data_IF_004784594862
#
_entry.id   IF_004784594862
#
_cell.length_a   1.000
_cell.length_b   1.000
_cell.length_c   1.000
_cell.angle_alpha   90.00
_cell.angle_beta   90.00
_cell.angle_gamma   90.00
#
_symmetry.space_group_name_H-M   'P 1'
#
loop_
_entity.id
_entity.type
_entity.pdbx_description
1 polymer ?
#
# COMPACT_ATOMS: atom_id res chain seq x y z
N UNK A 1 12.88 7.15 -35.26
CA UNK A 1 12.36 6.37 -35.93
C UNK A 1 11.94 5.16 -35.46
N UNK A 2 13.06 4.16 -35.26
CA UNK A 2 12.79 2.87 -34.91
C UNK A 2 12.06 2.97 -33.38
N UNK A 3 12.77 3.36 -32.29
CA UNK A 3 12.56 3.85 -30.65
C UNK A 3 11.63 4.16 -30.71
N UNK A 4 10.90 5.04 -31.31
CA UNK A 4 9.42 5.80 -31.50
C UNK A 4 8.44 4.95 -31.45
N UNK A 5 9.09 3.86 -32.46
CA UNK A 5 8.03 2.84 -32.98
C UNK A 5 7.87 1.99 -32.12
N UNK A 6 8.68 1.10 -31.53
CA UNK A 6 8.91 0.47 -30.35
C UNK A 6 8.51 0.77 -29.42
N UNK A 7 8.57 2.06 -28.88
CA UNK A 7 8.05 2.58 -27.48
C UNK A 7 5.66 2.46 -27.82
N UNK A 8 5.53 2.71 -28.89
CA UNK A 8 4.27 2.44 -29.56
C UNK A 8 3.82 1.32 -29.40
N UNK A 9 4.37 0.36 -30.09
CA UNK A 9 4.19 -0.92 -29.49
C UNK A 9 4.15 -1.81 -28.00
N UNK A 10 5.36 -1.35 -27.35
CA UNK A 10 5.33 -2.14 -26.38
C UNK A 10 4.27 -1.43 -25.40
N UNK A 11 3.25 -0.15 -25.69
CA UNK A 11 2.27 0.26 -24.96
C UNK A 11 0.90 -0.07 -25.28
N UNK A 12 0.60 -0.68 -26.86
CA UNK A 12 -0.12 -1.36 -27.57
C UNK A 12 -0.59 -2.96 -26.71
N UNK A 13 0.94 -3.62 -26.83
CA UNK A 13 1.49 -4.56 -26.31
C UNK A 13 0.86 -4.64 -24.70
N UNK A 14 1.18 -3.69 -23.82
CA UNK A 14 0.84 -3.38 -22.63
C UNK A 14 -0.10 -3.46 -22.17
N UNK A 15 -1.60 -2.64 -23.05
CA UNK A 15 -2.65 -2.45 -22.95
C UNK A 15 -3.29 -3.42 -23.35
N UNK A 16 -2.89 -4.53 -24.29
CA UNK A 16 -3.20 -5.59 -24.59
C UNK A 16 -3.62 -6.98 -23.77
N UNK A 17 -2.44 -6.74 -22.72
CA UNK A 17 -1.59 -7.88 -21.91
C UNK A 17 -2.79 -7.67 -20.94
N UNK A 18 -2.28 -6.14 -20.69
CA UNK A 18 -3.67 -5.84 -18.97
C UNK A 18 -5.12 -5.82 -19.28
N UNK A 19 -5.41 -5.46 -20.46
CA UNK A 19 -7.04 -5.59 -20.66
C UNK A 19 -7.78 -7.07 -20.72
N UNK A 20 -6.73 -7.78 -21.31
CA UNK A 20 -6.94 -9.58 -22.02
C UNK A 20 -6.33 -10.27 -21.03
N UNK A 21 -5.41 -10.53 -20.60
CA UNK A 21 -4.38 -11.77 -20.04
C UNK A 21 -4.91 -11.12 -18.40
N UNK A 22 -4.30 -10.46 -18.00
CA UNK A 22 -4.96 -9.75 -16.43
C UNK A 22 -6.00 -10.16 -16.33
N UNK A 23 -6.64 -9.21 -17.12
CA UNK A 23 -8.22 -9.31 -16.35
C UNK A 23 -8.97 -10.78 -16.63
N UNK A 24 -8.32 -11.44 -17.24
CA UNK A 24 -9.09 -13.18 -17.31
C UNK A 24 -8.55 -13.64 -15.74
N UNK A 25 -6.95 -13.78 -15.74
CA UNK A 25 -6.16 -14.08 -14.80
C UNK A 25 -7.07 -13.33 -13.05
N UNK A 26 -7.18 -12.26 -12.79
CA UNK A 26 -7.67 -11.88 -11.91
C UNK A 26 -9.36 -12.54 -11.80
N UNK A 27 -9.87 -12.68 -12.82
CA UNK A 27 -11.60 -13.10 -12.59
C UNK A 27 -11.32 -14.60 -12.44
N UNK A 28 -10.30 -15.60 -13.08
CA UNK A 28 -9.75 -17.10 -12.53
C UNK A 28 -9.76 -16.97 -11.09
N UNK A 29 -9.04 -16.52 -10.49
CA UNK A 29 -8.61 -15.82 -9.01
C UNK A 29 -9.59 -16.12 -7.89
N UNK A 30 -10.75 -14.80 -8.51
CA UNK A 30 -11.78 -14.60 -7.60
C UNK A 30 -12.75 -14.03 -8.89
N UNK A 31 -13.87 -14.56 -9.31
CA UNK A 31 -14.87 -13.87 -10.14
C UNK A 31 -15.52 -12.21 -9.75
N UNK A 32 -15.34 -12.56 -8.21
CA UNK A 32 -16.37 -10.73 -7.70
C UNK A 32 -14.60 -9.83 -7.75
N UNK A 33 -14.19 -9.84 -8.42
CA UNK A 33 -12.67 -8.91 -8.72
C UNK A 33 -12.95 -8.18 -9.98
N UNK A 34 -12.44 -6.83 -9.97
CA UNK A 34 -12.97 -6.36 -10.78
C UNK A 34 -11.50 -5.97 -10.93
N UNK A 35 -10.65 -5.40 -12.24
CA UNK A 35 -9.54 -4.79 -12.85
C UNK A 35 -9.72 -3.73 -13.35
N UNK A 36 -9.01 -2.58 -13.28
CA UNK A 36 -8.87 -1.59 -14.19
C UNK A 36 -7.61 -1.09 -14.42
N UNK A 37 -7.21 -1.24 -15.25
CA UNK A 37 -5.55 -0.97 -15.82
C UNK A 37 -5.28 0.63 -15.80
N UNK A 38 -5.48 1.68 -15.53
CA UNK A 38 -5.49 2.82 -15.92
C UNK A 38 -6.08 3.58 -14.52
N UNK A 39 -6.84 2.76 -13.85
CA UNK A 39 -7.01 3.43 -12.29
C UNK A 39 -6.53 2.91 -11.52
N UNK A 40 -6.02 4.04 -10.65
CA UNK A 40 -5.34 3.66 -9.03
C UNK A 40 -6.32 3.90 -7.95
N UNK A 41 -5.92 3.59 -6.72
CA UNK A 41 -6.88 4.09 -5.53
C UNK A 41 -6.18 5.63 -5.56
N UNK A 42 -7.53 6.73 -5.00
CA UNK A 42 -7.47 7.87 -5.20
C UNK A 42 -6.48 8.76 -4.31
N UNK A 43 -6.24 9.74 -4.87
CA UNK A 43 -5.31 10.77 -4.03
C UNK A 43 -6.42 11.02 -2.37
N UNK A 44 -7.07 11.15 -2.78
CA UNK A 44 -7.93 11.40 -1.13
C UNK A 44 -8.34 10.20 -0.12
N UNK A 45 -7.99 9.02 -0.86
CA UNK A 45 -8.37 7.41 -0.08
C UNK A 45 -6.93 7.26 0.33
N UNK A 46 -5.54 8.01 -0.23
CA UNK A 46 -4.64 7.99 0.52
C UNK A 46 -4.01 9.07 1.30
N UNK A 47 -4.83 9.96 1.06
CA UNK A 47 -4.48 10.97 2.37
C UNK A 47 -5.22 10.97 3.81
N UNK A 48 -6.22 10.21 3.88
CA UNK A 48 -7.32 9.37 4.29
C UNK A 48 -6.15 8.62 5.46
N UNK A 49 -5.89 7.77 4.82
CA UNK A 49 -4.94 6.81 5.46
C UNK A 49 -3.84 7.35 6.45
N UNK A 50 -3.65 8.33 6.26
CA UNK A 50 -2.84 8.96 6.42
C UNK A 50 -1.14 8.50 7.27
N UNK A 51 -0.67 7.30 6.38
CA UNK A 51 0.31 6.18 5.77
C UNK A 51 1.89 7.20 5.54
N UNK A 52 1.57 8.31 5.63
CA UNK A 52 2.37 9.12 4.87
C UNK A 52 2.38 11.08 5.22
N UNK A 53 1.36 10.86 6.39
CA UNK A 53 1.03 12.50 6.91
C UNK A 53 2.48 13.32 7.24
N UNK A 54 3.38 12.70 7.63
CA UNK A 54 4.53 13.41 7.97
C UNK A 54 5.72 13.81 6.35
N UNK A 55 5.29 13.23 5.59
CA UNK A 55 5.48 13.42 4.09
C UNK A 55 5.52 14.91 3.57
N UNK A 56 6.00 15.31 2.74
CA UNK A 56 5.33 16.58 2.14
C UNK A 56 4.00 16.03 1.48
N UNK A 57 3.11 17.09 1.07
CA UNK A 57 2.36 16.42 -0.07
C UNK A 57 2.67 16.21 -1.32
N UNK A 58 2.50 14.90 -2.07
CA UNK A 58 2.99 14.61 -3.61
C UNK A 58 2.29 15.94 -4.59
N UNK A 59 3.42 16.65 -4.98
CA UNK A 59 3.48 16.87 -6.05
C UNK A 59 2.92 16.43 -7.51
N UNK A 60 3.42 15.00 -7.19
CA UNK A 60 2.91 14.21 -8.09
C UNK A 60 2.32 13.03 -7.72
N UNK A 61 1.25 12.42 -7.94
CA UNK A 61 0.73 11.08 -7.79
C UNK A 61 0.38 10.46 -9.06
N UNK A 62 0.72 9.10 -9.43
CA UNK A 62 0.88 8.22 -10.10
C UNK A 62 0.26 7.11 -9.35
N UNK A 63 -0.56 6.11 -10.11
CA UNK A 63 -0.91 4.80 -9.67
C UNK A 63 -1.48 4.00 -11.10
N UNK A 64 -1.10 2.92 -10.65
CA UNK A 64 -2.13 1.91 -12.45
C UNK A 64 -2.46 0.66 -11.95
N UNK A 65 -3.44 -0.03 -12.47
CA UNK A 65 -3.53 -1.54 -11.93
C UNK A 65 -4.27 -1.65 -10.49
N UNK A 66 -5.30 -1.08 -10.49
CA UNK A 66 -6.51 -0.71 -9.48
C UNK A 66 -7.22 -2.09 -9.42
N UNK A 67 -7.66 -3.38 -8.64
CA UNK A 67 -8.15 -4.36 -8.15
C UNK A 67 -9.01 -4.09 -6.93
N UNK A 68 -9.96 -4.50 -7.39
CA UNK A 68 -11.78 -4.10 -6.60
C UNK A 68 -12.69 -5.09 -6.48
N UNK A 69 -13.41 -4.91 -5.42
CA UNK A 69 -14.04 -6.34 -5.12
C UNK A 69 -14.31 -6.71 -3.99
N UNK A 70 -14.73 -7.81 -3.79
CA UNK A 70 -15.03 -8.68 -2.84
C UNK A 70 -14.14 -9.92 -2.55
N UNK A 71 -13.33 -9.85 -1.09
CA UNK A 71 -13.01 -11.64 -1.12
C UNK A 71 -13.49 -12.00 0.37
N UNK A 72 -14.35 -13.30 0.14
CA UNK A 72 -15.06 -13.42 1.39
C UNK A 72 -15.83 -12.79 1.69
N UNK A 73 -15.86 -12.00 2.87
CA UNK A 73 -16.50 -10.93 3.39
C UNK A 73 -16.24 -9.57 2.90
N UNK A 74 -14.91 -9.45 2.68
CA UNK A 74 -14.29 -8.39 2.57
C UNK A 74 -14.19 -7.41 1.59
N UNK A 75 -14.78 -6.39 1.36
CA UNK A 75 -14.51 -5.06 0.49
C UNK A 75 -13.20 -5.03 0.67
N UNK A 76 -12.29 -4.77 -0.45
CA UNK A 76 -11.08 -4.96 -1.03
C UNK A 76 -10.78 -4.20 -2.35
N UNK A 77 -9.87 -2.73 -1.90
CA UNK A 77 -9.44 -2.56 -2.86
C UNK A 77 -7.46 -2.37 -3.18
N UNK A 78 -7.00 -2.38 -4.55
CA UNK A 78 -5.45 -2.69 -4.34
C UNK A 78 -4.99 -1.81 -5.52
N UNK A 79 -3.95 -1.00 -5.54
CA UNK A 79 -3.71 -0.60 -6.37
C UNK A 79 -1.98 -0.41 -6.26
N UNK A 80 -0.92 0.13 -7.74
CA UNK A 80 0.74 0.20 -7.13
C UNK A 80 0.83 1.63 -7.55
N UNK A 81 1.15 1.96 -6.24
CA UNK A 81 1.66 3.76 -6.49
C UNK A 81 2.65 4.09 -6.10
N UNK A 82 3.12 4.86 -7.13
CA UNK A 82 4.41 5.91 -7.44
C UNK A 82 4.13 7.44 -6.67
N UNK A 83 4.01 8.21 -5.67
CA UNK A 83 4.19 9.05 -5.41
C UNK A 83 5.11 10.04 -4.71
N UNK A 84 5.53 11.20 -5.23
CA UNK A 84 6.78 11.82 -5.16
C UNK A 84 6.54 13.61 -4.90
N UNK A 85 7.44 13.87 -4.54
CA UNK A 85 7.40 15.75 -3.88
C UNK A 85 8.85 15.88 -4.32
N UNK A 86 9.11 17.64 -4.82
CA UNK A 86 10.01 18.28 -5.58
C UNK A 86 10.55 19.14 -4.87
N UNK A 87 12.12 19.36 -4.92
CA UNK A 87 12.38 20.68 -3.89
C UNK A 87 13.44 20.74 -5.17
N UNK A 88 13.83 22.41 -5.22
CA UNK A 88 14.25 23.26 -6.09
C UNK A 88 15.60 23.76 -5.41
N UNK A 89 16.71 23.69 -5.95
CA UNK A 89 17.69 24.35 -5.91
C UNK A 89 18.66 24.92 -6.58
N UNK A 90 19.47 25.85 -6.43
CA UNK A 90 19.96 26.87 -7.24
C UNK A 90 21.61 26.65 -7.61
N UNK A 91 22.02 26.68 -8.67
CA UNK A 91 23.98 26.57 -8.46
C UNK A 91 24.51 27.84 -8.23
N UNK A 92 25.38 27.63 -8.04
CA UNK A 92 26.61 29.25 -8.28
C UNK A 92 26.55 29.77 -9.22
N UNK A 93 25.90 29.93 -10.72
CA UNK A 93 25.47 30.48 -11.10
C UNK A 93 23.71 30.89 -11.70
N UNK A 94 23.49 30.64 -10.40
CA UNK A 94 21.52 31.08 -10.22
C UNK A 94 20.68 29.92 -11.29
N UNK A 95 21.67 28.67 -11.52
CA UNK A 95 20.57 28.10 -12.46
C UNK A 95 19.48 26.94 -11.47
N UNK A 96 18.40 27.09 -12.12
CA UNK A 96 17.30 26.07 -10.89
C UNK A 96 17.74 24.55 -11.61
N UNK A 97 17.58 23.88 -10.69
CA UNK A 97 17.56 22.60 -10.14
C UNK A 97 16.44 21.84 -9.74
N UNK A 98 16.27 21.28 -10.20
CA UNK A 98 14.43 20.29 -9.80
C UNK A 98 15.12 18.86 -9.08
N UNK A 99 14.92 18.77 -7.94
CA UNK A 99 15.34 17.21 -7.38
C UNK A 99 14.06 16.74 -7.00
N UNK A 100 13.38 15.33 -7.37
CA UNK A 100 11.87 14.64 -7.38
C UNK A 100 12.60 13.96 -6.23
N UNK A 101 11.95 13.56 -5.30
CA UNK A 101 11.80 12.70 -3.99
C UNK A 101 10.84 12.19 -4.16
N UNK A 102 10.91 10.25 -4.23
CA UNK A 102 9.93 9.32 -3.69
C UNK A 102 9.69 9.52 -2.21
N UNK A 103 8.03 9.58 -2.21
CA UNK A 103 7.54 9.43 -0.95
C UNK A 103 6.95 8.28 -0.53
N UNK A 104 6.75 7.44 -1.71
CA UNK A 104 6.00 5.97 -1.64
C UNK A 104 6.26 5.54 -2.98
N UNK A 105 6.29 4.46 -3.13
CA UNK A 105 6.42 3.30 -4.63
C UNK A 105 6.19 2.10 -3.82
N UNK A 106 4.82 1.49 -4.15
CA UNK A 106 4.86 -0.24 -4.20
C UNK A 106 3.04 -0.49 -4.28
N UNK A 107 2.95 -1.83 -3.30
CA UNK A 107 1.70 -1.86 -3.45
C UNK A 107 0.63 -1.35 -2.33
N UNK A 108 -0.33 -0.28 -2.80
CA UNK A 108 -1.11 0.77 -1.33
C UNK A 108 -2.86 -0.27 -1.56
N UNK A 109 -3.29 -0.69 -0.79
CA UNK A 109 -4.29 -1.76 -0.32
C UNK A 109 -4.93 -0.81 0.80
N UNK A 110 -6.46 -0.99 0.48
CA UNK A 110 -7.50 -0.65 1.44
C UNK A 110 -8.58 -1.96 1.51
N UNK A 111 -8.56 -2.41 2.94
CA UNK A 111 -9.73 -3.39 3.14
C UNK A 111 -11.04 -2.86 4.46
N UNK A 112 -12.07 -3.26 4.11
CA UNK A 112 -13.29 -3.03 5.12
C UNK A 112 -12.76 -3.99 6.52
N UNK A 113 -12.62 -3.06 7.40
CA UNK A 113 -12.03 -3.83 9.03
C UNK A 113 -13.39 -4.53 9.82
N UNK A 114 -14.96 -3.90 8.99
CA UNK A 114 -16.12 -4.62 9.66
C UNK A 114 -16.13 -4.45 11.08
N UNK A 115 -15.41 -3.92 11.51
CA UNK A 115 -15.41 -2.87 13.05
C UNK A 115 -15.75 -1.78 12.72
N UNK A 116 -16.97 -1.10 14.06
CA UNK A 116 -16.69 0.22 13.94
C UNK A 116 -15.79 0.91 14.76
N UNK A 117 -14.88 1.63 14.30
CA UNK A 117 -14.40 2.54 15.32
C UNK A 117 -13.92 4.25 14.84
N UNK A 118 -13.72 5.00 15.96
CA UNK A 118 -14.31 6.69 15.64
C UNK A 118 -12.52 6.61 16.00
N UNK A 119 -11.28 6.23 16.57
CA UNK A 119 -10.48 6.80 16.86
C UNK A 119 -9.25 6.54 15.29
N UNK A 120 -8.23 7.03 15.33
CA UNK A 120 -6.75 6.77 14.10
C UNK A 120 -6.32 5.87 14.90
N UNK A 121 -5.73 4.43 14.47
CA UNK A 121 -4.53 3.98 15.15
C UNK A 121 -3.74 3.38 13.92
N UNK A 122 -2.60 4.07 14.16
CA UNK A 122 -1.24 3.96 12.95
C UNK A 122 -0.37 2.95 13.42
N UNK A 123 0.56 1.94 12.91
CA UNK A 123 1.18 1.26 12.93
C UNK A 123 2.45 1.73 12.05
N UNK A 124 3.60 2.18 12.52
CA UNK A 124 4.49 2.24 11.82
C UNK A 124 5.98 1.50 11.85
N UNK A 125 6.82 1.25 10.67
CA UNK A 125 7.92 0.13 11.13
C UNK A 125 8.79 1.01 12.17
N UNK A 126 9.52 0.54 13.33
CA UNK A 126 10.14 0.50 13.51
C UNK A 126 11.78 0.85 13.40
N UNK A 127 12.53 1.88 12.90
CA UNK A 127 13.76 2.28 12.88
C UNK A 127 14.45 2.48 13.72
N UNK A 128 15.02 1.09 14.91
CA UNK A 128 15.65 2.10 15.94
C UNK A 128 17.01 2.63 15.48
N UNK A 129 17.46 3.53 16.08
CA UNK A 129 18.14 4.67 16.38
C UNK A 129 18.00 6.51 15.86
N UNK A 130 17.47 6.61 14.81
CA UNK A 130 17.39 8.23 14.47
C UNK A 130 15.76 9.00 14.83
N UNK A 131 15.02 8.13 15.79
CA UNK A 131 13.59 8.68 15.56
C UNK A 131 13.73 9.58 16.90
N UNK A 132 14.45 9.65 17.61
CA UNK A 132 14.01 10.16 19.23
C UNK A 132 13.96 11.89 19.20
N UNK A 133 14.52 12.22 17.93
CA UNK A 133 14.64 13.51 17.27
C UNK A 133 13.26 14.04 16.28
N UNK A 134 12.90 13.11 15.97
CA UNK A 134 11.69 13.35 14.77
C UNK A 134 10.15 12.97 15.20
N UNK A 135 10.53 12.19 16.54
CA UNK A 135 9.30 11.70 17.07
C UNK A 135 8.12 13.34 17.38
N UNK A 136 9.34 14.35 17.97
CA UNK A 136 8.14 15.21 18.25
C UNK A 136 7.57 15.93 17.16
N UNK A 137 8.25 15.98 15.92
CA UNK A 137 8.07 16.44 14.01
C UNK A 137 6.89 15.83 13.64
N UNK A 138 6.77 14.61 14.24
CA UNK A 138 5.61 13.46 13.79
C UNK A 138 4.45 13.94 14.57
N UNK A 139 4.51 14.21 15.60
CA UNK A 139 3.05 14.28 16.32
C UNK A 139 2.80 15.71 16.46
N UNK A 140 3.35 16.42 15.78
CA UNK A 140 3.51 17.94 15.07
C UNK A 140 2.47 17.41 13.38
N UNK A 141 2.90 16.78 12.72
CA UNK A 141 2.62 16.48 11.97
C UNK A 141 1.21 15.76 11.82
N UNK A 142 1.26 15.11 12.79
CA UNK A 142 -0.16 14.39 13.01
C UNK A 142 -1.19 15.10 13.40
N UNK A 143 -0.78 15.83 14.36
CA UNK A 143 -2.14 16.80 14.99
C UNK A 143 -2.38 17.68 13.61
N UNK A 144 -1.15 18.44 13.09
CA UNK A 144 -2.03 19.34 11.98
C UNK A 144 -2.99 18.33 10.92
N UNK A 145 -2.42 17.51 10.47
CA UNK A 145 -3.77 16.67 9.97
C UNK A 145 -4.97 16.59 10.55
N UNK A 146 -5.17 15.86 11.93
CA UNK A 146 -6.29 15.14 12.50
C UNK A 146 -6.81 16.51 13.49
N UNK A 147 -6.58 17.84 13.19
CA UNK A 147 -7.14 18.64 13.33
C UNK A 147 -6.92 19.73 15.18
N UNK A 148 -5.40 19.14 15.96
CA UNK A 148 -5.02 19.43 17.13
C UNK A 148 -5.33 18.48 18.05
N UNK A 149 -5.82 16.88 17.82
CA UNK A 149 -5.72 15.68 18.30
C UNK A 149 -4.15 14.73 18.46
N UNK A 150 -2.89 15.35 19.09
CA UNK A 150 -2.52 14.31 18.92
C UNK A 150 -2.69 12.75 19.31
N UNK A 151 -2.22 12.12 17.98
CA UNK A 151 -2.04 10.55 17.95
C UNK A 151 -1.33 10.46 19.25
N UNK A 152 -1.11 9.82 20.28
CA UNK A 152 -0.25 9.36 21.11
C UNK A 152 0.39 7.79 21.16
N UNK A 153 1.65 7.51 21.82
CA UNK A 153 1.90 6.70 21.23
C UNK A 153 1.51 5.25 22.75
N UNK A 154 1.05 4.35 21.44
CA UNK A 154 0.61 3.07 22.48
C UNK A 154 1.59 2.15 22.60
N UNK A 155 1.73 1.90 23.64
CA UNK A 155 2.80 0.69 24.28
C UNK A 155 1.54 -0.52 24.24
N UNK A 156 1.96 -1.59 23.46
CA UNK A 156 1.55 -3.12 23.67
C UNK A 156 2.36 -4.28 24.13
N UNK A 157 1.48 -5.14 24.28
CA UNK A 157 2.07 -6.34 25.49
C UNK A 157 2.83 -7.12 24.53
N UNK A 158 2.59 -7.07 23.16
CA UNK A 158 3.81 -8.24 22.48
C UNK A 158 5.38 -7.52 22.50
N UNK A 159 6.22 -8.62 22.67
CA UNK A 159 7.84 -7.83 22.84
C UNK A 159 8.30 -7.99 21.30
N UNK A 160 7.57 -8.73 20.33
CA UNK A 160 8.10 -9.09 18.96
C UNK A 160 7.43 -7.58 17.84
N UNK A 161 6.26 -7.59 17.99
CA UNK A 161 5.51 -6.38 17.21
C UNK A 161 6.27 -5.18 17.98
N UNK A 162 6.31 -4.69 19.56
CA UNK A 162 7.27 -3.38 19.42
C UNK A 162 8.62 -3.55 19.51
N UNK A 163 9.07 -4.11 19.26
CA UNK A 163 10.43 -4.55 17.88
C UNK A 163 10.50 -3.92 16.46
N UNK A 164 9.49 -4.34 16.12
CA UNK A 164 9.44 -3.88 14.43
C UNK A 164 8.64 -2.68 14.25
N UNK A 165 7.86 -2.68 15.53
CA UNK A 165 6.66 -1.17 14.82
C UNK A 165 6.08 -0.48 15.99
N UNK A 166 6.25 0.91 15.85
CA UNK A 166 5.67 1.96 16.59
C UNK A 166 3.92 2.11 16.40
N UNK A 167 3.38 2.33 17.49
CA UNK A 167 1.80 2.15 16.91
C UNK A 167 1.41 3.81 17.75
N UNK A 168 0.61 3.99 17.37
CA UNK A 168 0.28 5.70 17.50
C UNK A 168 -1.25 5.37 17.35
N UNK A 169 -2.00 6.22 18.47
CA UNK A 169 -3.41 5.92 18.09
C UNK A 169 -4.11 7.71 19.49
N UNK A 170 -4.94 8.21 18.35
CA UNK A 170 -6.36 8.76 19.22
C UNK A 170 -6.88 8.39 20.31
N UNK A 171 -7.40 7.15 20.57
CA UNK A 171 -7.27 6.16 21.15
C UNK A 171 -7.06 5.19 21.72
N UNK A 172 -6.47 4.81 22.67
CA UNK A 172 -5.28 4.01 23.22
C UNK A 172 -6.25 2.74 23.38
N UNK A 173 -7.76 2.83 24.17
CA UNK A 173 -8.32 1.74 24.47
C UNK A 173 -8.88 1.07 23.00
N UNK A 174 -9.28 2.03 22.03
CA UNK A 174 -9.57 1.26 20.87
C UNK A 174 -8.31 0.55 20.18
N UNK A 175 -7.37 1.33 20.02
CA UNK A 175 -6.36 0.72 19.47
C UNK A 175 -5.75 -0.84 20.39
N UNK A 176 -5.99 -0.84 21.36
CA UNK A 176 -5.80 -2.38 22.18
C UNK A 176 -6.63 -3.60 20.94
N UNK A 177 -8.07 -2.98 21.39
CA UNK A 177 -8.89 -3.65 20.39
C UNK A 177 -9.11 -4.13 19.22
N UNK A 178 -8.25 -3.31 18.25
CA UNK A 178 -8.17 -3.46 17.03
C UNK A 178 -7.13 -3.87 17.20
N UNK A 179 -5.86 -3.71 17.62
CA UNK A 179 -4.23 -4.96 17.62
C UNK A 179 -4.44 -5.74 18.43
N UNK A 180 -4.95 -6.70 18.84
CA UNK A 180 -5.44 -8.19 19.22
C UNK A 180 -3.92 -9.04 19.25
N UNK A 181 -3.60 -9.66 20.36
CA UNK A 181 -2.34 -10.08 20.18
C UNK A 181 -2.33 -11.03 18.91
N UNK A 182 -3.36 -12.06 18.71
CA UNK A 182 -3.37 -12.55 17.28
C UNK A 182 -3.25 -11.68 15.90
N UNK A 183 -3.76 -10.33 15.98
CA UNK A 183 -3.71 -9.45 14.95
C UNK A 183 -2.41 -8.89 15.14
N UNK A 184 -1.60 -8.74 15.84
CA UNK A 184 -0.13 -8.50 16.23
C UNK A 184 0.89 -9.04 15.30
N UNK A 185 0.51 -10.72 15.97
CA UNK A 185 1.29 -11.86 15.23
C UNK A 185 1.14 -12.02 13.72
N UNK A 186 -0.26 -11.69 13.16
CA UNK A 186 -0.15 -11.68 11.85
C UNK A 186 0.63 -10.73 11.10
N UNK A 187 0.19 -9.47 11.57
CA UNK A 187 1.21 -8.09 11.39
C UNK A 187 2.38 -8.76 10.94
N UNK A 188 3.35 -9.30 12.17
CA UNK A 188 4.93 -9.08 12.45
C UNK A 188 4.81 -10.47 11.14
N UNK A 189 4.62 -11.54 11.09
CA UNK A 189 4.61 -12.46 10.10
C UNK A 189 4.37 -12.32 8.62
N UNK A 190 3.35 -11.49 8.33
CA UNK A 190 3.41 -10.44 6.90
C UNK A 190 4.50 -9.73 6.94
N UNK A 191 5.09 -8.72 7.61
CA UNK A 191 6.04 -8.17 7.69
C UNK A 191 7.23 -8.90 7.30
N UNK A 192 7.72 -10.03 7.97
CA UNK A 192 8.81 -11.08 7.72
C UNK A 192 8.71 -11.46 6.64
N UNK A 193 7.75 -12.08 6.17
CA UNK A 193 7.71 -12.72 4.74
C UNK A 193 7.49 -11.74 3.51
N UNK A 194 7.17 -10.02 4.04
CA UNK A 194 7.07 -9.20 2.80
C UNK A 194 8.75 -8.64 2.72
N UNK A 195 9.55 -8.97 3.74
CA UNK A 195 11.15 -7.79 3.81
C UNK A 195 10.81 -6.46 3.94
N UNK A 196 9.49 -6.08 4.32
CA UNK A 196 9.23 -4.98 3.16
C UNK A 196 9.37 -3.98 4.81
N UNK A 197 9.25 -2.66 4.77
CA UNK A 197 8.81 -1.53 5.69
C UNK A 197 7.65 -1.36 5.75
N UNK A 198 7.02 -2.45 6.24
CA UNK A 198 5.23 -2.07 5.98
C UNK A 198 4.43 -0.64 7.09
N UNK A 199 3.72 -0.44 6.25
CA UNK A 199 2.76 0.56 7.16
C UNK A 199 1.19 0.21 7.16
N UNK A 200 0.41 0.32 8.47
CA UNK A 200 -0.69 0.02 8.32
C UNK A 200 -1.45 1.25 9.24
N UNK A 201 -2.62 1.75 8.82
CA UNK A 201 -3.57 2.50 9.63
C UNK A 201 -5.10 1.81 9.72
N UNK A 202 -5.23 1.64 10.41
CA UNK A 202 -6.80 1.96 11.00
C UNK A 202 -7.66 3.14 11.02
N UNK A 203 -8.48 4.27 9.74
CA UNK A 203 -8.94 4.86 9.96
C UNK A 203 -10.13 4.92 9.56
N UNK A 204 -11.35 5.28 9.75
CA UNK A 204 -12.79 5.00 9.34
C UNK A 204 -13.32 3.74 8.68
N UNK A 205 -13.22 2.86 9.74
CA UNK A 205 -13.25 1.17 9.70
C UNK A 205 -12.76 0.85 8.98
N UNK A 206 -11.51 1.37 7.72
CA UNK A 206 -11.04 0.36 7.24
C UNK A 206 -9.59 0.05 7.52
N UNK A 207 -8.89 -0.84 6.67
CA UNK A 207 -7.72 -0.94 7.04
C UNK A 207 -7.19 -0.60 5.69
N UNK A 208 -5.79 0.45 5.97
CA UNK A 208 -4.82 0.96 4.79
C UNK A 208 -3.65 0.03 5.23
N UNK A 209 -3.28 -0.49 4.20
CA UNK A 209 -1.67 -1.13 3.96
C UNK A 209 -0.71 -0.62 2.95
N UNK A 210 0.43 -0.13 3.05
CA UNK A 210 1.85 0.21 2.26
C UNK A 210 2.40 -0.90 2.08
N UNK A 211 3.00 -1.62 1.45
CA UNK A 211 3.62 -2.58 1.24
C UNK A 211 4.85 -2.00 0.15
N UNK A 212 6.08 -0.88 0.61
CA UNK A 212 6.84 -0.81 -0.42
C UNK A 212 8.12 -1.57 -0.97
N UNK A 213 7.81 -1.21 -2.74
CA UNK A 213 8.46 -2.02 -3.69
C UNK A 213 8.37 -1.40 -4.69
N UNK A 214 9.88 -2.26 -5.47
CA UNK A 214 10.07 -1.68 -6.79
C UNK A 214 9.73 -2.43 -7.80
N UNK A 215 9.37 -3.72 -7.53
CA UNK A 215 8.29 -4.72 -8.64
C UNK A 215 7.48 -4.53 -8.92
N UNK A 216 7.16 -4.15 -10.33
CA UNK A 216 6.06 -4.10 -10.81
C UNK A 216 5.21 -5.22 -11.35
N UNK A 217 4.30 -5.40 -10.83
CA UNK A 217 3.68 -7.01 -10.50
C UNK A 217 2.70 -6.98 -11.38
N UNK A 218 1.95 -6.01 -12.10
CA UNK A 218 1.07 -6.71 -13.30
C UNK A 218 1.45 -5.97 -14.70
N UNK A 219 3.10 -5.79 -15.08
CA UNK A 219 3.75 -5.57 -16.49
C UNK A 219 3.92 -6.79 -17.13
N UNK A 220 3.24 -6.64 -18.31
CA UNK A 220 4.03 -7.94 -19.18
C UNK A 220 5.44 -8.12 -19.64
N UNK A 221 5.89 -8.93 -20.19
CA UNK A 221 7.24 -9.72 -20.45
C UNK A 221 7.44 -8.11 -21.31
N UNK A 222 8.82 -8.19 -21.70
CA UNK A 222 9.55 -7.56 -22.80
C UNK A 222 8.58 -7.67 -24.20
N UNK A 223 8.38 -6.69 -25.03
CA UNK A 223 8.31 -7.21 -26.37
C UNK A 223 9.48 -8.58 -26.82
N UNK A 224 10.96 -7.94 -26.78
CA UNK A 224 12.06 -8.62 -26.95
C UNK A 224 12.17 -10.10 -26.38
N UNK A 225 11.05 -10.68 -25.44
CA UNK A 225 11.12 -11.35 -24.91
C UNK A 225 10.72 -12.75 -26.12
N UNK A 226 11.20 -14.11 -26.32
CA UNK A 226 10.06 -14.93 -26.70
C UNK A 226 8.90 -14.86 -26.75
N UNK A 227 8.13 -15.39 -27.87
CA UNK A 227 6.76 -14.81 -27.71
C UNK A 227 5.64 -15.95 -27.53
N UNK A 228 6.79 -17.09 -27.04
CA UNK A 228 6.11 -18.54 -26.20
C UNK A 228 6.04 -18.06 -24.56
N UNK A 229 6.84 -17.07 -24.51
CA UNK A 229 7.02 -16.43 -22.83
C UNK A 229 6.00 -16.70 -21.91
N UNK A 230 5.05 -15.83 -22.35
CA UNK A 230 3.36 -15.69 -21.81
C UNK A 230 2.43 -17.42 -21.88
N UNK A 231 3.54 -18.15 -22.54
CA UNK A 231 2.20 -19.48 -22.45
C UNK A 231 3.38 -20.38 -21.95
N UNK A 232 4.49 -20.40 -20.97
CA UNK A 232 5.41 -20.47 -20.45
C UNK A 232 4.37 -20.66 -18.99
N UNK A 233 4.40 -21.96 -18.49
CA UNK A 233 3.60 -22.32 -17.03
C UNK A 233 3.58 -21.14 -15.93
N UNK A 234 5.53 -21.35 -16.24
CA UNK A 234 6.18 -20.40 -15.06
C UNK A 234 6.08 -19.16 -14.81
N UNK A 235 5.28 -18.17 -16.37
CA UNK A 235 5.31 -17.19 -16.05
C UNK A 235 3.54 -16.72 -15.65
N UNK A 236 2.61 -17.63 -16.02
CA UNK A 236 1.77 -17.76 -15.54
C UNK A 236 1.23 -17.66 -13.74
N UNK A 237 2.35 -18.42 -13.28
CA UNK A 237 2.44 -19.11 -11.70
C UNK A 237 3.18 -18.30 -11.33
N UNK A 238 3.74 -17.37 -11.84
CA UNK A 238 4.21 -15.96 -11.42
C UNK A 238 3.25 -15.01 -10.92
N UNK A 239 2.22 -14.79 -12.14
CA UNK A 239 1.40 -13.46 -11.88
C UNK A 239 0.54 -14.38 -11.60
N UNK A 240 -0.22 -15.33 -11.19
CA UNK A 240 -0.97 -16.14 -10.29
C UNK A 240 -0.66 -15.93 -8.32
N UNK A 241 0.62 -15.89 -8.06
CA UNK A 241 1.38 -15.80 -7.22
C UNK A 241 1.34 -14.34 -6.57
N UNK A 242 1.56 -13.42 -7.79
CA UNK A 242 1.42 -12.42 -7.15
C UNK A 242 0.49 -11.59 -7.03
N UNK A 243 -0.63 -12.13 -7.49
CA UNK A 243 -2.21 -12.19 -7.25
C UNK A 243 -2.87 -12.60 -6.16
N UNK A 244 -1.96 -13.97 -6.03
CA UNK A 244 -2.07 -14.44 -4.41
C UNK A 244 -1.87 -13.67 -3.27
N UNK A 245 -0.51 -13.23 -3.59
CA UNK A 245 0.11 -12.35 -2.67
C UNK A 245 -0.50 -11.28 -2.37
N UNK A 246 -1.38 -9.86 -3.52
CA UNK A 246 -1.63 -9.37 -3.41
C UNK A 246 -3.01 -9.18 -2.51
N UNK A 247 -3.45 -10.61 -2.56
CA UNK A 247 -5.24 -10.81 -1.73
C UNK A 247 -4.95 -11.43 -0.73
N UNK A 248 -3.84 -11.90 -0.56
CA UNK A 248 -3.09 -12.72 0.90
C UNK A 248 -3.79 -11.57 1.74
N UNK A 249 -3.17 -10.54 1.50
CA UNK A 249 -4.00 -9.56 2.74
C UNK A 249 -5.14 -9.92 3.63
N UNK A 250 -6.11 -10.17 3.06
CA UNK A 250 -7.38 -10.46 3.84
C UNK A 250 -7.04 -11.73 4.64
N UNK A 251 -6.59 -13.02 4.61
CA UNK A 251 -6.49 -13.91 5.34
C UNK A 251 -5.66 -14.07 5.66
N UNK A 252 -4.05 -13.50 5.88
CA UNK A 252 -3.02 -13.40 6.63
C UNK A 252 -3.24 -12.07 7.43
N UNK A 253 -3.92 -11.12 7.85
CA UNK A 253 -4.34 -10.51 8.66
C UNK A 253 -6.05 -10.70 9.08
N UNK A 254 -6.64 -11.54 8.58
CA UNK A 254 -7.57 -12.32 9.29
C UNK A 254 -9.13 -11.38 9.10
N UNK A 255 -8.92 -10.49 8.35
CA UNK A 255 -10.33 -9.56 7.70
C UNK A 255 -11.41 -9.93 7.43
N UNK A 256 -11.86 -11.46 7.41
CA UNK A 256 -13.17 -12.43 7.32
C UNK A 256 -13.74 -12.45 8.47
N UNK A 257 -12.66 -12.04 9.65
CA UNK A 257 -13.05 -12.96 10.78
C UNK A 257 -14.15 -11.87 11.24
N UNK A 258 -15.79 -12.23 11.25
CA UNK A 258 -16.85 -11.00 12.17
C UNK A 258 -16.90 -11.36 13.54
N UNK A 259 -15.84 -10.41 14.61
CA UNK A 259 -15.97 -11.09 15.90
C UNK A 259 -16.96 -9.97 16.20
N UNK A 260 -17.73 -9.22 16.11
CA UNK A 260 -18.41 -8.56 16.39
C UNK A 260 -19.54 -7.51 15.39
N UNK A 261 -20.97 -7.82 15.23
CA UNK A 261 -21.51 -7.32 14.10
C UNK A 261 -21.93 -5.74 14.49
N UNK A 262 -21.50 -5.11 13.13
CA UNK A 262 -21.85 -3.45 13.00
C UNK A 262 -23.24 -4.19 13.50
N UNK A 263 -23.78 -2.33 14.23
CA UNK A 263 -25.19 -2.35 14.75
C UNK A 263 -25.91 -1.11 13.98
#
# INVERSE_FOLDING_TARGET
>A
MILVAYAQRADEWRKAFKTRVMASLIKAVNPELNYHPQACITRAEYETSLLFHNAPDPDRYRGEDLIEGRVGQTDIRLSELHTEYKTVSYDSKGRRQEHWHTIFRGLFITADFHKDFHGITLVFPDPEQQLLGRFGQWLQGLSAKIGNQPGELVKLEDPEFERMFKVYSTDQIEARYILTPSLMARIVDFAKKTRASIRLSFVNSRLYLAIPTWHNYFEPPSLFAPAYTLAKSETLQRYLAELAFALSVVDELNLNTRIWGKR
#
